data_IF_220760981708
#
_entry.id   IF_220760981708
#
_cell.length_a   1.000
_cell.length_b   1.000
_cell.length_c   1.000
_cell.angle_alpha   90.00
_cell.angle_beta   90.00
_cell.angle_gamma   90.00
#
_symmetry.space_group_name_H-M   'P 1'
#
loop_
_entity.id
_entity.type
_entity.pdbx_description
1 polymer ?
#
# COMPACT_ATOMS: atom_id res chain seq x y z
N UNK A 1 -4.37 51.64 37.55
CA UNK A 1 -3.59 52.19 38.39
C UNK A 1 -2.57 51.41 38.76
N UNK A 2 -1.14 51.55 38.09
CA UNK A 2 0.10 50.74 38.79
C UNK A 2 0.42 48.92 38.18
N UNK A 3 1.32 49.11 37.31
CA UNK A 3 2.77 48.84 36.70
C UNK A 3 3.43 48.10 38.02
N UNK A 4 4.00 47.09 36.72
CA UNK A 4 5.62 46.78 37.11
C UNK A 4 5.92 45.34 36.39
N UNK A 5 6.76 45.52 35.32
CA UNK A 5 7.35 43.84 35.27
C UNK A 5 8.48 43.91 35.94
N UNK A 6 9.81 42.62 35.42
CA UNK A 6 10.02 41.92 34.84
C UNK A 6 10.83 40.86 35.58
N UNK A 7 10.50 39.56 35.15
CA UNK A 7 12.05 38.78 35.29
C UNK A 7 12.22 37.63 34.13
N UNK A 8 13.48 37.32 33.86
CA UNK A 8 14.01 36.59 32.70
C UNK A 8 14.41 35.47 33.03
N UNK A 9 14.02 34.38 32.27
CA UNK A 9 14.88 33.31 32.32
C UNK A 9 15.36 32.53 30.67
N UNK A 10 15.96 32.88 30.07
CA UNK A 10 16.25 32.69 28.78
C UNK A 10 16.92 30.69 29.36
N UNK A 11 15.96 29.83 28.21
CA UNK A 11 16.92 28.71 28.37
C UNK A 11 17.30 27.83 26.90
N UNK A 12 18.65 28.75 26.44
CA UNK A 12 19.48 28.39 25.59
C UNK A 12 19.63 27.07 25.39
N UNK A 13 19.21 26.07 24.39
CA UNK A 13 19.40 25.23 23.77
C UNK A 13 20.35 24.68 22.56
N UNK A 14 21.40 24.26 23.30
CA UNK A 14 23.01 24.58 22.33
C UNK A 14 22.69 23.68 21.10
N UNK A 15 22.68 24.12 20.24
CA UNK A 15 22.97 23.66 19.01
C UNK A 15 24.78 22.71 18.77
N UNK A 16 24.17 22.03 18.82
CA UNK A 16 25.57 21.26 18.62
C UNK A 16 25.91 20.95 17.46
N UNK A 17 26.73 21.85 16.57
CA UNK A 17 27.61 21.79 15.55
C UNK A 17 28.78 20.27 15.46
N UNK A 18 28.18 19.86 14.49
CA UNK A 18 29.70 18.76 14.26
C UNK A 18 30.22 19.15 13.23
N UNK A 19 31.72 19.46 13.65
CA UNK A 19 33.13 19.61 12.98
C UNK A 19 33.33 18.90 12.40
N UNK A 20 33.55 18.67 10.63
CA UNK A 20 33.98 18.69 9.62
C UNK A 20 35.21 18.91 10.09
N UNK A 21 36.10 17.94 10.82
CA UNK A 21 37.81 17.72 10.75
C UNK A 21 38.04 16.36 9.95
N UNK A 22 38.77 17.05 8.48
CA UNK A 22 38.94 16.08 7.91
C UNK A 22 40.45 15.72 8.61
N UNK A 23 40.86 14.07 8.18
CA UNK A 23 41.69 13.40 8.50
C UNK A 23 42.23 12.70 7.37
N UNK A 24 43.33 13.70 6.87
CA UNK A 24 44.32 13.09 5.90
C UNK A 24 45.55 12.02 6.38
N UNK A 25 45.24 10.65 6.25
CA UNK A 25 45.64 9.73 5.90
C UNK A 25 45.45 8.75 5.05
N UNK A 26 46.92 8.54 4.15
CA UNK A 26 47.20 7.78 3.17
C UNK A 26 47.32 5.95 3.51
N UNK A 27 46.14 5.42 3.16
CA UNK A 27 46.58 4.26 2.92
C UNK A 27 45.63 3.28 1.88
N UNK A 28 46.06 2.99 0.56
CA UNK A 28 45.84 2.11 -0.40
C UNK A 28 44.31 1.74 -0.15
N UNK A 29 43.32 1.90 -0.61
CA UNK A 29 41.77 1.15 -1.38
C UNK A 29 41.53 2.20 -1.94
N UNK A 30 41.72 1.72 -3.45
CA UNK A 30 40.77 2.35 -4.65
C UNK A 30 39.59 1.44 -4.89
N UNK A 31 39.04 1.60 -4.36
CA UNK A 31 37.45 1.40 -4.02
C UNK A 31 36.20 2.56 -3.84
N UNK A 32 36.67 2.83 -6.00
CA UNK A 32 35.08 3.64 -5.88
C UNK A 32 33.55 3.17 -5.48
N UNK A 33 33.13 3.76 -4.94
CA UNK A 33 31.34 3.34 -4.11
C UNK A 33 30.72 3.00 -5.98
N UNK A 34 31.23 1.61 -5.83
CA UNK A 34 30.56 0.78 -6.92
C UNK A 34 29.07 1.28 -6.61
N UNK A 35 28.41 2.32 -7.46
CA UNK A 35 27.03 2.68 -8.15
C UNK A 35 26.24 1.72 -8.64
N UNK A 36 25.96 0.66 -6.91
CA UNK A 36 25.09 -0.18 -7.03
C UNK A 36 23.81 0.26 -8.34
N UNK A 37 24.06 -0.18 -9.43
CA UNK A 37 23.49 0.09 -11.07
C UNK A 37 21.90 -0.76 -10.04
N UNK A 38 21.38 0.76 -9.99
CA UNK A 38 19.83 0.20 -9.93
C UNK A 38 19.36 -0.86 -11.10
N UNK A 39 19.13 -1.96 -10.79
CA UNK A 39 18.64 -3.22 -11.24
C UNK A 39 17.34 -2.45 -12.21
N UNK A 40 17.19 -2.30 -13.27
CA UNK A 40 16.03 -1.85 -14.08
C UNK A 40 14.73 -2.79 -13.92
N UNK A 41 13.67 -2.33 -13.12
CA UNK A 41 12.91 -3.81 -13.34
C UNK A 41 12.75 -4.22 -15.03
N UNK A 42 12.21 -5.53 -14.79
CA UNK A 42 12.41 -6.09 -16.15
C UNK A 42 10.80 -5.39 -16.48
N UNK A 43 10.30 -5.47 -17.70
CA UNK A 43 8.54 -5.53 -17.42
C UNK A 43 9.25 -6.61 -18.89
N UNK A 44 7.67 -7.45 -18.32
CA UNK A 44 7.39 -8.48 -19.59
C UNK A 44 6.00 -8.10 -20.26
N UNK A 45 6.10 -7.83 -21.79
CA UNK A 45 5.21 -7.24 -22.31
C UNK A 45 3.38 -8.49 -22.52
N UNK A 46 4.05 -9.41 -22.90
CA UNK A 46 3.05 -10.24 -23.12
C UNK A 46 2.36 -10.77 -21.70
N UNK A 47 2.72 -10.88 -20.81
CA UNK A 47 2.06 -11.05 -19.29
C UNK A 47 1.88 -10.05 -18.33
N UNK A 48 2.01 -8.53 -18.76
CA UNK A 48 1.85 -7.42 -18.41
C UNK A 48 2.56 -7.22 -16.81
N UNK A 49 3.65 -8.54 -16.68
CA UNK A 49 4.68 -8.84 -15.19
C UNK A 49 5.96 -7.64 -15.54
N UNK A 50 5.74 -6.97 -14.09
CA UNK A 50 6.81 -6.12 -13.92
C UNK A 50 7.84 -7.26 -12.74
N UNK A 51 9.05 -7.42 -13.25
CA UNK A 51 9.97 -8.15 -11.67
C UNK A 51 11.52 -7.33 -11.60
N UNK A 52 10.78 -7.00 -10.81
CA UNK A 52 11.88 -5.75 -9.67
C UNK A 52 13.35 -6.42 -9.15
N UNK A 53 13.33 -7.44 -9.56
CA UNK A 53 14.43 -8.81 -8.80
C UNK A 53 14.01 -9.23 -7.29
N UNK A 54 13.13 -8.99 -6.79
CA UNK A 54 12.59 -9.05 -5.77
C UNK A 54 11.78 -10.89 -5.63
N UNK A 55 11.70 -11.57 -6.88
CA UNK A 55 10.66 -12.75 -6.92
C UNK A 55 9.23 -12.24 -6.76
N UNK A 56 9.16 -11.84 -6.63
CA UNK A 56 7.50 -10.77 -6.62
C UNK A 56 7.19 -10.80 -8.62
N UNK A 57 5.65 -11.25 -8.64
CA UNK A 57 4.95 -10.42 -9.88
C UNK A 57 4.35 -10.03 -9.36
N UNK A 58 4.58 -8.26 -9.95
CA UNK A 58 3.69 -7.10 -10.21
C UNK A 58 3.23 -7.05 -11.23
N UNK A 59 1.60 -6.40 -11.32
CA UNK A 59 0.88 -6.34 -12.59
C UNK A 59 0.36 -4.92 -12.50
N UNK A 60 0.35 -4.16 -13.27
CA UNK A 60 -0.89 -2.67 -12.91
C UNK A 60 -2.21 -3.45 -13.34
N UNK A 61 -3.12 -3.01 -12.85
CA UNK A 61 -4.71 -3.36 -12.91
C UNK A 61 -5.41 -1.63 -13.35
N UNK A 62 -6.46 -2.31 -14.03
CA UNK A 62 -7.65 -1.16 -13.98
C UNK A 62 -8.44 -1.48 -12.65
N UNK A 63 -9.50 -0.83 -11.63
CA UNK A 63 -10.23 -0.98 -10.38
C UNK A 63 -10.84 -0.16 -10.94
N UNK A 64 -12.14 -0.81 -10.67
CA UNK A 64 -13.55 0.41 -10.01
C UNK A 64 -14.04 -0.59 -9.02
N UNK A 65 -14.54 0.57 -8.42
CA UNK A 65 -14.87 0.39 -7.07
C UNK A 65 -16.21 1.11 -6.85
N UNK A 66 -17.27 0.94 -6.30
CA UNK A 66 -18.92 1.15 -5.91
C UNK A 66 -19.24 0.70 -4.33
N UNK A 67 -19.68 1.43 -3.33
CA UNK A 67 -19.71 1.32 -2.24
C UNK A 67 -20.68 1.67 -1.82
N UNK A 68 -21.78 1.43 -1.13
CA UNK A 68 -23.28 1.69 -0.74
C UNK A 68 -23.88 1.46 0.43
N UNK A 69 -24.66 2.32 1.23
CA UNK A 69 -25.32 1.93 2.40
C UNK A 69 -24.74 2.58 3.33
N UNK A 70 -23.66 1.99 4.69
CA UNK A 70 -22.99 2.97 5.19
C UNK A 70 -22.10 4.19 5.21
N UNK A 71 -21.43 3.60 3.83
CA UNK A 71 -20.98 4.93 2.97
C UNK A 71 -21.48 4.99 1.90
N UNK A 72 -21.29 5.99 0.43
CA UNK A 72 -21.63 6.02 -1.04
C UNK A 72 -20.69 6.93 -1.18
N UNK A 73 -20.17 5.65 -2.11
CA UNK A 73 -18.63 6.26 -3.00
C UNK A 73 -18.48 5.73 -4.30
N UNK A 74 -18.30 6.17 -5.21
CA UNK A 74 -17.91 5.85 -6.58
C UNK A 74 -16.42 5.80 -7.30
N UNK A 75 -15.87 5.35 -7.50
CA UNK A 75 -14.54 5.60 -7.91
C UNK A 75 -13.78 4.37 -8.71
N UNK A 76 -12.80 5.13 -9.70
CA UNK A 76 -11.99 4.37 -10.72
C UNK A 76 -10.66 4.82 -10.98
N UNK A 77 -9.78 3.68 -11.15
CA UNK A 77 -8.56 4.11 -11.75
C UNK A 77 -7.51 3.13 -11.94
N UNK A 78 -6.28 3.60 -12.00
CA UNK A 78 -5.26 2.61 -11.34
C UNK A 78 -5.18 1.68 -10.38
N UNK A 79 -4.86 0.47 -9.84
CA UNK A 79 -4.48 -0.13 -9.33
C UNK A 79 -3.36 -1.41 -9.61
N UNK A 80 -2.84 -2.08 -8.68
CA UNK A 80 -1.93 -2.57 -8.60
C UNK A 80 -2.58 -3.98 -8.18
N UNK A 81 -1.68 -5.16 -8.54
CA UNK A 81 -1.28 -6.60 -8.24
C UNK A 81 -0.06 -6.94 -8.09
N UNK A 82 0.24 -7.63 -6.60
CA UNK A 82 1.43 -7.78 -6.83
C UNK A 82 1.14 -9.78 -6.28
N UNK A 83 1.50 -10.63 -6.75
CA UNK A 83 2.06 -12.27 -6.22
C UNK A 83 3.06 -12.19 -5.56
N UNK A 84 3.36 -12.48 -4.23
CA UNK A 84 4.48 -12.09 -3.78
C UNK A 84 5.16 -14.22 -3.75
N UNK A 85 6.62 -14.09 -4.16
CA UNK A 85 7.48 -15.18 -4.42
C UNK A 85 7.28 -16.41 -3.05
N UNK A 86 7.16 -15.68 -2.19
CA UNK A 86 6.92 -16.69 -0.76
C UNK A 86 5.63 -17.40 -0.41
N UNK A 87 4.94 -17.36 -1.15
CA UNK A 87 3.30 -18.59 -1.31
C UNK A 87 2.39 -17.69 -0.73
N UNK A 88 2.93 -16.65 0.41
CA UNK A 88 1.49 -16.23 1.56
C UNK A 88 1.05 -14.76 1.16
N UNK A 89 -0.26 -14.23 1.08
CA UNK A 89 -1.23 -14.60 -0.22
C UNK A 89 -1.27 -14.87 -1.18
N UNK A 90 -1.83 -15.73 -1.98
CA UNK A 90 -1.22 -15.87 -3.66
C UNK A 90 -1.37 -14.25 -4.01
N UNK A 91 -2.35 -13.87 -4.09
CA UNK A 91 -1.88 -12.55 -4.56
C UNK A 91 -2.44 -11.32 -3.96
N UNK A 92 -2.07 -10.33 -4.10
CA UNK A 92 -3.14 -9.07 -3.05
C UNK A 92 -2.93 -7.98 -4.95
N UNK A 93 -4.20 -7.51 -4.42
CA UNK A 93 -4.82 -6.09 -5.12
C UNK A 93 -4.97 -5.02 -4.30
N UNK A 94 -4.69 -4.04 -4.98
CA UNK A 94 -4.56 -2.38 -4.27
C UNK A 94 -4.94 -0.96 -5.39
N UNK A 95 -5.88 -0.73 -4.58
CA UNK A 95 -6.28 0.36 -5.58
C UNK A 95 -6.27 1.38 -4.30
N UNK A 96 -5.10 2.83 -4.64
CA UNK A 96 -5.69 4.14 -3.64
C UNK A 96 -5.99 5.62 -4.43
N UNK A 97 -7.25 6.10 -3.95
CA UNK A 97 -7.25 7.25 -4.58
C UNK A 97 -7.82 8.37 -3.47
N UNK A 98 -8.06 9.36 -4.01
CA UNK A 98 -8.95 11.09 -3.37
C UNK A 98 -10.08 10.53 -2.77
N UNK A 99 -10.71 9.81 -3.30
CA UNK A 99 -12.03 8.98 -3.03
C UNK A 99 -12.39 7.99 -1.92
N UNK A 100 -11.01 6.64 -1.29
CA UNK A 100 -10.79 5.82 -0.96
C UNK A 100 -10.35 4.77 -1.42
N UNK A 101 -9.76 3.80 -0.64
CA UNK A 101 -9.29 3.10 -0.91
C UNK A 101 -9.34 1.38 -0.77
N UNK A 102 -8.89 0.47 -1.94
CA UNK A 102 -9.51 -0.92 -1.82
C UNK A 102 -8.31 -1.79 -1.72
N UNK A 103 -8.54 -2.84 -0.83
CA UNK A 103 -7.22 -4.16 -0.84
C UNK A 103 -8.22 -4.89 -1.11
N UNK A 104 -7.86 -6.03 -1.50
CA UNK A 104 -8.69 -7.64 -1.74
C UNK A 104 -7.46 -8.58 -1.61
N UNK A 105 -7.60 -9.35 -0.55
CA UNK A 105 -6.43 -10.49 -0.31
C UNK A 105 -6.70 -11.98 -0.88
N UNK A 106 -5.96 -12.75 -1.95
CA UNK A 106 -6.53 -13.89 -2.61
C UNK A 106 -5.79 -14.67 -1.12
N UNK A 107 -6.84 -15.18 -1.17
CA UNK A 107 -6.75 -16.60 0.09
C UNK A 107 -5.55 -17.56 -0.51
N UNK A 108 -4.79 -18.24 0.85
CA UNK A 108 -3.88 -18.84 0.51
C UNK A 108 -3.65 -19.90 2.08
N UNK A 109 -3.65 -21.29 1.98
CA UNK A 109 -3.74 -22.27 3.13
C UNK A 109 -4.70 -21.83 3.91
N UNK A 110 -4.55 -21.53 5.18
CA UNK A 110 -5.20 -20.97 6.30
C UNK A 110 -6.28 -19.99 6.03
N UNK A 111 -5.68 -18.74 5.34
CA UNK A 111 -5.80 -17.15 5.04
C UNK A 111 -6.99 -17.04 3.78
N UNK A 112 -8.56 -17.20 4.53
CA UNK A 112 -9.83 -17.00 3.54
C UNK A 112 -9.09 -15.41 2.52
N UNK A 113 -9.96 -15.40 1.58
CA UNK A 113 -9.65 -14.51 0.57
C UNK A 113 -10.78 -13.20 1.36
N UNK A 114 -10.54 -12.03 1.20
CA UNK A 114 -10.90 -11.05 2.23
C UNK A 114 -10.71 -9.85 1.31
N UNK A 115 -11.74 -8.44 1.86
CA UNK A 115 -11.26 -7.15 1.01
C UNK A 115 -11.14 -6.51 2.32
N UNK A 116 -10.71 -5.13 2.14
CA UNK A 116 -10.60 -4.25 3.17
C UNK A 116 -10.92 -2.90 1.98
N UNK A 117 -11.91 -1.84 2.15
CA UNK A 117 -12.46 -0.72 1.43
C UNK A 117 -11.98 0.05 3.00
N UNK A 118 -11.62 1.65 2.23
CA UNK A 118 -11.72 2.27 2.95
C UNK A 118 -12.14 3.89 2.39
N UNK A 119 -13.59 4.59 2.75
CA UNK A 119 -14.27 6.00 2.42
C UNK A 119 -14.64 6.54 3.00
N UNK A 120 -14.18 7.93 3.16
CA UNK A 120 -14.19 8.77 4.19
C UNK A 120 -13.49 8.85 5.67
N UNK A 121 -12.56 8.07 5.76
CA UNK A 121 -12.18 7.66 6.95
C UNK A 121 -12.61 6.51 7.22
N UNK A 122 -13.56 5.73 6.73
CA UNK A 122 -14.06 4.71 7.88
C UNK A 122 -13.94 3.49 6.86
N UNK A 123 -13.32 1.96 7.90
CA UNK A 123 -12.71 1.35 7.10
C UNK A 123 -13.77 0.25 7.22
N UNK A 124 -14.24 -0.24 5.72
CA UNK A 124 -14.96 -1.81 6.27
C UNK A 124 -14.55 -2.94 5.77
N UNK A 125 -14.31 -4.18 6.66
CA UNK A 125 -13.90 -5.51 5.66
C UNK A 125 -14.51 -6.47 6.11
N UNK A 126 -15.11 -7.34 4.66
CA UNK A 126 -15.21 -8.68 4.52
C UNK A 126 -15.37 -9.14 5.48
N UNK A 127 -16.30 -10.16 5.91
CA UNK A 127 -16.03 -11.63 7.03
C UNK A 127 -15.16 -12.53 6.36
N UNK A 128 -14.10 -12.72 7.05
CA UNK A 128 -13.24 -13.46 6.95
C UNK A 128 -13.81 -14.82 6.64
N UNK A 129 -14.25 -15.00 7.73
CA UNK A 129 -15.74 -16.59 7.50
C UNK A 129 -16.50 -17.33 6.94
N UNK A 130 -16.83 -15.86 6.11
CA UNK A 130 -18.20 -16.07 4.75
C UNK A 130 -17.50 -15.11 3.53
N UNK A 131 -16.20 -15.64 3.07
CA UNK A 131 -15.54 -15.29 1.49
C UNK A 131 -16.62 -15.15 0.40
N UNK A 132 -17.85 -15.12 0.50
CA UNK A 132 -19.49 -15.36 -0.48
C UNK A 132 -18.94 -14.15 -0.78
N UNK A 133 -18.82 -13.93 -2.00
CA UNK A 133 -19.12 -12.71 -2.99
C UNK A 133 -17.48 -11.99 -3.07
N UNK A 134 -16.13 -12.49 -2.49
CA UNK A 134 -14.65 -12.30 -2.51
C UNK A 134 -13.96 -13.50 -3.36
N UNK A 135 -13.65 -13.07 -4.46
CA UNK A 135 -12.87 -13.93 -5.76
C UNK A 135 -11.85 -13.18 -5.79
N UNK A 136 -10.33 -13.81 -5.52
CA UNK A 136 -9.10 -12.76 -6.46
C UNK A 136 -8.30 -14.44 -6.76
N UNK A 137 -7.69 -14.00 -7.90
CA UNK A 137 -7.06 -15.06 -8.90
C UNK A 137 -5.80 -14.83 -7.88
N UNK A 138 -5.44 -16.12 -8.09
CA UNK A 138 -4.18 -16.52 -7.31
C UNK A 138 -3.09 -16.31 -8.06
N UNK A 139 -2.91 -16.01 -9.06
CA UNK A 139 -2.05 -15.35 -10.43
C UNK A 139 -2.44 -13.81 -10.62
N UNK A 140 -3.02 -13.01 -9.32
CA UNK A 140 -2.80 -11.62 -9.86
C UNK A 140 -3.47 -11.47 -10.90
N UNK A 141 -4.43 -12.06 -11.99
CA UNK A 141 -5.02 -11.41 -12.76
C UNK A 141 -6.06 -10.57 -13.01
N UNK A 142 -6.69 -11.11 -11.69
CA UNK A 142 -8.19 -10.44 -11.45
C UNK A 142 -9.07 -10.44 -10.11
N UNK A 143 -9.29 -9.77 -9.62
CA UNK A 143 -10.11 -10.11 -8.36
C UNK A 143 -11.63 -9.58 -8.64
N UNK A 144 -12.82 -9.67 -8.07
CA UNK A 144 -14.16 -9.54 -7.68
C UNK A 144 -14.58 -9.24 -5.93
N UNK A 145 -15.06 -8.11 -5.78
CA UNK A 145 -15.89 -7.86 -4.71
C UNK A 145 -17.05 -7.71 -5.16
N UNK A 146 -18.24 -8.60 -4.40
CA UNK A 146 -19.68 -7.96 -4.70
C UNK A 146 -20.21 -8.95 -2.94
N UNK A 147 -19.84 -7.98 -1.82
CA UNK A 147 -19.78 -8.65 -0.96
C UNK A 147 -20.40 -7.19 0.32
N UNK A 148 -20.36 -7.74 1.54
CA UNK A 148 -21.03 -6.69 2.85
C UNK A 148 -19.90 -6.78 3.47
N UNK A 149 -18.93 -4.88 3.68
CA UNK A 149 -18.23 -4.80 4.61
C UNK A 149 -18.78 -4.50 6.15
N UNK A 150 -18.27 -4.90 7.23
CA UNK A 150 -18.68 -4.08 8.25
C UNK A 150 -17.65 -3.35 8.93
N UNK A 151 -18.02 -2.09 9.17
CA UNK A 151 -17.00 -1.52 9.94
C UNK A 151 -17.11 -1.69 11.28
N UNK A 152 -15.91 -1.15 12.37
CA UNK A 152 -15.98 -1.08 13.83
C UNK A 152 -16.74 -0.49 14.25
N UNK A 153 -17.44 0.62 13.60
CA UNK A 153 -18.42 1.10 14.20
C UNK A 153 -19.34 2.11 12.79
N UNK A 154 -20.65 1.70 13.14
CA UNK A 154 -21.85 2.31 12.53
C UNK A 154 -22.43 1.35 11.43
N UNK A 155 -22.93 1.89 10.13
CA UNK A 155 -23.24 0.77 9.38
C UNK A 155 -22.88 -0.10 8.46
N UNK A 156 -23.51 -1.60 8.08
CA UNK A 156 -22.19 -2.09 6.83
C UNK A 156 -22.62 -1.17 5.95
N UNK A 157 -22.11 -1.67 4.84
CA UNK A 157 -22.10 -1.34 3.08
C UNK A 157 -21.56 -2.48 2.19
N UNK A 158 -22.58 -1.85 1.28
CA UNK A 158 -22.66 -3.26 0.39
C UNK A 158 -21.26 -2.30 -0.91
N UNK A 159 -20.10 -3.87 -1.10
CA UNK A 159 -18.91 -3.31 -1.83
C UNK A 159 -19.14 -4.43 -3.09
N UNK A 160 -18.85 -3.34 -4.25
CA UNK A 160 -18.94 -4.14 -6.05
C UNK A 160 -17.42 -3.44 -6.40
N UNK A 161 -16.86 -4.34 -6.31
CA UNK A 161 -15.39 -3.90 -7.06
C UNK A 161 -14.77 -5.14 -8.03
N UNK A 162 -14.02 -4.41 -8.60
CA UNK A 162 -13.39 -5.30 -9.99
C UNK A 162 -11.82 -4.75 -10.25
N UNK A 163 -11.42 -5.53 -10.45
CA UNK A 163 -9.99 -5.58 -10.60
C UNK A 163 -9.76 -6.13 -11.98
N UNK A 164 -9.07 -5.50 -12.71
CA UNK A 164 -8.65 -6.82 -13.80
C UNK A 164 -6.59 -5.95 -14.22
N UNK A 165 -5.84 -6.82 -14.10
CA UNK A 165 -4.78 -6.87 -14.30
C UNK A 165 -4.18 -7.36 -14.94
N UNK A 166 -2.91 -6.57 -15.67
CA UNK A 166 -1.97 -7.42 -17.08
C UNK A 166 -2.69 -6.73 -18.26
N UNK A 167 -1.93 -7.01 -19.21
CA UNK A 167 -2.56 -6.52 -21.19
C UNK A 167 -3.67 -6.64 -21.29
#
# INVERSE_FOLDING_TARGET
MRLFNPVSALAALATTALVLTGCSGDDDSSAEPEATTSASAGFDEKTGVTDDGSGDKQRECKAKVEVSGGANATFKGKGESVQPANGQPAAYYVYEGKKGSIQVFAGADDIPTSAVVTVDGVTYTTDPEDPTGVEAGEDGTSATVDAVGNPTEGGSADIVAEFTCGN
#
